data_IF_571113158694
#
_entry.id   IF_571113158694
#
_cell.length_a   1.000
_cell.length_b   1.000
_cell.length_c   1.000
_cell.angle_alpha   90.00
_cell.angle_beta   90.00
_cell.angle_gamma   90.00
#
_symmetry.space_group_name_H-M   'P 1'
#
loop_
_entity.id
_entity.type
_entity.pdbx_description
1 polymer ?
#
# COMPACT_ATOMS: atom_id res chain seq x y z
N UNK A 1 -58.37 9.23 41.25
CA UNK A 1 -57.63 8.23 40.99
C UNK A 1 -56.61 9.08 40.49
N UNK A 2 -55.71 9.84 40.86
CA UNK A 2 -54.48 10.35 40.93
C UNK A 2 -53.13 10.07 41.69
N UNK A 3 -51.95 10.06 41.17
CA UNK A 3 -51.01 10.18 41.66
C UNK A 3 -49.44 9.79 41.38
N UNK A 4 -49.08 10.35 40.41
CA UNK A 4 -47.82 11.31 41.43
C UNK A 4 -46.44 10.47 41.97
N UNK A 5 -45.31 10.53 41.22
CA UNK A 5 -44.18 10.42 42.17
C UNK A 5 -42.70 9.96 40.81
N UNK A 6 -41.65 10.41 40.96
CA UNK A 6 -41.06 11.30 41.70
C UNK A 6 -39.90 10.48 41.55
N UNK A 7 -38.24 11.30 41.20
CA UNK A 7 -37.01 11.55 40.55
C UNK A 7 -36.04 10.81 41.67
N UNK A 8 -35.12 10.35 41.43
CA UNK A 8 -33.68 10.37 42.38
C UNK A 8 -32.19 9.94 41.48
N UNK A 9 -31.72 10.91 41.21
CA UNK A 9 -29.90 10.14 41.10
C UNK A 9 -28.97 9.37 42.03
N UNK A 10 -27.90 9.30 41.63
CA UNK A 10 -26.93 8.62 42.55
C UNK A 10 -25.60 8.59 41.22
N UNK A 11 -24.74 9.11 41.79
CA UNK A 11 -23.00 9.22 42.21
C UNK A 11 -22.08 8.42 40.95
N UNK A 12 -21.26 8.87 40.68
CA UNK A 12 -20.26 9.57 40.78
C UNK A 12 -19.09 8.29 41.52
N UNK A 13 -17.67 8.04 41.00
CA UNK A 13 -16.70 7.93 41.60
C UNK A 13 -15.39 8.34 40.71
N UNK A 14 -14.62 9.59 40.68
CA UNK A 14 -13.61 9.58 40.50
C UNK A 14 -12.50 8.29 41.17
N UNK A 15 -11.41 8.21 40.87
CA UNK A 15 -10.44 8.49 41.39
C UNK A 15 -8.96 8.40 40.46
N UNK A 16 -8.12 9.31 40.90
CA UNK A 16 -6.62 9.30 39.79
C UNK A 16 -5.64 8.71 40.60
N UNK A 17 -4.44 8.60 40.22
CA UNK A 17 -3.33 8.24 40.63
C UNK A 17 -2.80 7.24 40.56
N UNK A 18 -1.07 6.63 40.36
CA UNK A 18 0.01 7.77 40.36
C UNK A 18 0.69 6.87 39.56
N UNK A 19 2.07 7.60 39.31
CA UNK A 19 3.47 7.09 38.79
C UNK A 19 4.00 6.94 40.27
N UNK A 20 5.52 6.22 39.60
CA UNK A 20 6.53 5.87 40.89
C UNK A 20 7.26 4.55 40.02
N UNK A 21 8.44 5.00 39.80
CA UNK A 21 9.85 4.02 39.43
C UNK A 21 10.37 3.67 41.05
N UNK A 22 10.77 2.42 40.66
CA UNK A 22 12.03 2.31 41.69
C UNK A 22 12.76 1.38 40.68
N UNK A 23 14.15 1.69 40.44
CA UNK A 23 15.72 0.71 40.24
C UNK A 23 15.77 -0.43 41.28
N UNK A 24 16.46 -1.35 40.83
CA UNK A 24 17.60 -2.29 41.70
C UNK A 24 18.83 -2.36 40.77
N UNK A 25 19.56 -2.03 40.77
CA UNK A 25 21.34 -2.81 40.65
C UNK A 25 21.27 -3.86 41.32
N UNK A 26 22.07 -4.61 40.71
CA UNK A 26 23.27 -5.43 41.40
C UNK A 26 24.60 -5.78 40.10
N UNK A 27 25.48 -5.73 39.90
CA UNK A 27 26.85 -5.90 40.73
C UNK A 27 27.12 -7.38 41.02
N UNK A 28 28.07 -8.44 40.25
CA UNK A 28 29.43 -8.08 39.68
C UNK A 28 30.43 -9.33 39.09
N UNK A 29 31.11 -8.72 38.55
CA UNK A 29 32.47 -9.41 38.53
C UNK A 29 33.05 -10.20 37.44
N UNK A 30 34.65 -9.86 37.53
CA UNK A 30 35.92 -10.12 35.41
C UNK A 30 35.95 -11.71 35.80
N UNK A 31 36.24 -11.81 34.30
CA UNK A 31 37.30 -12.11 34.25
C UNK A 31 37.83 -12.55 32.47
N UNK A 32 39.62 -12.04 32.35
CA UNK A 32 40.08 -12.42 31.17
C UNK A 32 40.33 -13.06 30.36
N UNK A 33 40.25 -13.69 28.72
CA UNK A 33 41.50 -14.12 27.95
C UNK A 33 41.82 -13.73 26.85
N UNK A 34 42.84 -13.35 26.27
CA UNK A 34 42.97 -12.71 24.82
C UNK A 34 42.59 -14.18 23.87
N UNK A 35 42.51 -13.69 22.98
CA UNK A 35 43.65 -13.84 21.67
C UNK A 35 43.06 -13.12 20.58
N UNK A 36 43.65 -13.13 19.41
CA UNK A 36 43.45 -12.50 18.37
C UNK A 36 42.75 -13.27 17.45
N UNK A 37 41.76 -13.30 16.07
CA UNK A 37 41.97 -12.65 14.64
C UNK A 37 40.88 -12.05 14.32
N UNK A 38 41.65 -10.54 13.52
CA UNK A 38 41.05 -10.18 13.00
C UNK A 38 40.28 -10.67 11.39
N UNK A 39 38.98 -10.78 11.46
CA UNK A 39 38.67 -11.31 10.24
C UNK A 39 37.63 -9.95 9.25
N UNK A 40 38.48 -9.36 9.08
CA UNK A 40 38.10 -8.22 7.75
C UNK A 40 36.81 -8.81 7.01
N UNK A 41 35.29 -8.94 7.76
CA UNK A 41 34.40 -9.19 6.92
C UNK A 41 34.18 -8.14 5.78
N UNK A 42 33.99 -8.45 5.00
CA UNK A 42 33.69 -7.82 3.19
C UNK A 42 31.98 -7.35 3.43
N UNK A 43 32.11 -5.64 4.35
CA UNK A 43 30.80 -5.37 4.31
C UNK A 43 30.33 -5.03 2.70
N UNK A 44 29.57 -5.83 2.03
CA UNK A 44 28.25 -5.63 1.55
C UNK A 44 27.04 -4.45 1.98
N UNK A 45 27.79 -3.40 1.34
CA UNK A 45 27.07 -2.36 0.81
C UNK A 45 26.27 -2.42 -0.18
N UNK A 46 25.21 -3.30 -0.24
CA UNK A 46 24.36 -3.43 -1.27
C UNK A 46 23.67 -2.07 -1.09
N UNK A 47 23.67 -1.25 -1.69
CA UNK A 47 23.00 0.16 -2.06
C UNK A 47 22.52 0.19 -3.42
N UNK A 48 21.92 -1.27 -3.85
CA UNK A 48 21.19 -1.26 -5.13
C UNK A 48 19.72 -1.40 -4.81
N UNK A 49 19.29 -0.97 -5.41
CA UNK A 49 17.58 -0.95 -5.89
C UNK A 49 17.20 -2.35 -5.77
N UNK A 50 16.57 -2.99 -5.46
CA UNK A 50 15.70 -4.38 -5.48
C UNK A 50 14.89 -4.64 -6.97
N UNK A 51 14.66 -4.05 -7.79
CA UNK A 51 13.74 -4.09 -9.04
C UNK A 51 14.58 -4.18 -10.21
N UNK A 52 16.03 -4.21 -10.36
CA UNK A 52 17.10 -4.54 -11.24
C UNK A 52 16.69 -5.34 -12.33
N UNK A 53 16.03 -5.80 -13.38
CA UNK A 53 15.77 -6.45 -14.39
C UNK A 53 14.20 -6.97 -15.09
N UNK A 54 13.36 -5.76 -14.37
CA UNK A 54 12.09 -5.75 -14.93
C UNK A 54 11.88 -4.37 -15.59
N UNK A 55 10.52 -4.47 -16.87
CA UNK A 55 10.52 -3.53 -17.66
C UNK A 55 10.99 -3.02 -18.70
N UNK A 56 11.06 -3.58 -20.19
CA UNK A 56 11.59 -2.49 -20.71
C UNK A 56 10.12 -1.85 -21.74
N UNK A 57 8.64 -2.43 -21.01
CA UNK A 57 7.69 -2.24 -21.52
C UNK A 57 6.52 -1.28 -20.88
N UNK A 58 6.52 -1.52 -19.30
CA UNK A 58 5.80 -0.72 -18.65
C UNK A 58 5.98 0.38 -17.53
N UNK A 59 5.90 1.44 -17.98
CA UNK A 59 6.07 2.73 -17.04
C UNK A 59 5.89 2.62 -15.28
N UNK A 60 6.02 3.34 -14.76
CA UNK A 60 5.76 3.00 -13.05
C UNK A 60 6.41 3.87 -12.32
N UNK A 61 5.51 4.18 -11.25
CA UNK A 61 6.12 5.95 -11.03
C UNK A 61 5.71 5.78 -9.58
N UNK A 62 7.23 5.51 -8.59
CA UNK A 62 6.93 5.70 -7.02
C UNK A 62 6.50 6.99 -6.30
N UNK A 63 5.51 6.79 -5.70
CA UNK A 63 4.92 8.27 -4.77
C UNK A 63 5.97 8.40 -3.86
N UNK A 64 5.83 9.38 -3.06
CA UNK A 64 6.53 10.42 -2.19
C UNK A 64 6.53 9.71 -1.09
N UNK A 65 5.60 8.71 -0.73
CA UNK A 65 6.12 7.81 0.32
C UNK A 65 7.05 6.41 -0.33
N UNK A 66 7.52 5.23 0.36
CA UNK A 66 7.52 4.14 0.54
C UNK A 66 7.44 2.96 0.04
N UNK A 67 6.74 3.35 -1.44
CA UNK A 67 6.07 2.68 -2.80
C UNK A 67 6.65 2.47 -3.70
N UNK A 68 7.64 1.53 -4.27
CA UNK A 68 7.61 0.90 -5.44
C UNK A 68 7.00 1.10 -6.52
N UNK A 69 6.87 1.78 -7.65
CA UNK A 69 5.94 1.50 -8.89
C UNK A 69 7.30 1.12 -9.69
N UNK A 70 6.91 0.05 -11.15
CA UNK A 70 8.11 -0.13 -11.98
C UNK A 70 8.08 0.88 -13.17
N UNK A 71 9.19 1.00 -13.56
CA UNK A 71 10.41 1.99 -14.21
C UNK A 71 9.87 3.05 -15.35
N UNK A 72 10.85 2.99 -16.55
CA UNK A 72 10.97 4.13 -17.41
C UNK A 72 11.61 3.79 -19.06
N UNK A 73 11.18 5.17 -20.08
CA UNK A 73 12.05 5.38 -21.35
C UNK A 73 11.75 6.35 -21.20
N UNK A 74 12.73 6.92 -22.45
CA UNK A 74 13.90 8.09 -22.65
C UNK A 74 12.90 9.47 -23.54
N UNK A 75 13.04 10.23 -23.12
CA UNK A 75 13.39 11.90 -23.75
C UNK A 75 12.43 13.00 -22.73
N UNK A 76 13.34 14.06 -22.66
CA UNK A 76 14.80 14.56 -22.61
C UNK A 76 14.85 16.07 -22.22
N UNK A 77 15.54 16.69 -22.20
CA UNK A 77 16.56 17.16 -21.43
C UNK A 77 16.54 18.28 -20.09
N UNK A 78 17.18 18.26 -19.33
CA UNK A 78 17.10 19.23 -17.91
C UNK A 78 17.67 20.43 -18.38
N UNK A 79 16.90 21.40 -18.75
CA UNK A 79 17.41 23.12 -18.64
C UNK A 79 17.62 23.50 -16.95
N UNK A 80 18.84 23.71 -16.92
CA UNK A 80 18.58 24.48 -15.68
C UNK A 80 19.90 25.01 -16.02
N UNK A 81 20.01 26.59 -15.78
CA UNK A 81 20.85 27.62 -15.71
C UNK A 81 22.08 28.01 -14.57
N UNK A 82 22.98 27.75 -14.94
CA UNK A 82 24.25 28.90 -13.96
C UNK A 82 25.20 27.78 -13.39
N UNK A 83 26.35 28.23 -13.62
CA UNK A 83 27.69 28.49 -13.57
C UNK A 83 27.84 28.17 -12.19
N UNK A 84 28.99 27.36 -11.72
CA UNK A 84 30.29 27.01 -11.77
C UNK A 84 30.90 26.73 -10.92
N UNK A 85 32.24 25.84 -11.70
CA UNK A 85 33.64 25.53 -11.17
C UNK A 85 34.31 23.97 -11.37
N UNK A 86 35.42 24.26 -11.90
CA UNK A 86 36.35 23.16 -12.62
C UNK A 86 36.91 22.07 -12.01
N UNK A 87 36.93 20.70 -12.73
CA UNK A 87 37.97 19.88 -12.19
C UNK A 87 37.95 18.95 -11.16
N UNK A 88 37.89 17.53 -11.96
CA UNK A 88 38.81 16.75 -11.49
C UNK A 88 38.57 15.12 -11.97
N UNK A 89 39.13 14.71 -12.99
CA UNK A 89 38.88 13.51 -13.51
C UNK A 89 38.96 12.75 -12.94
N UNK A 90 38.16 11.60 -12.16
CA UNK A 90 38.62 10.31 -11.63
C UNK A 90 38.22 9.05 -12.06
N UNK A 91 38.76 7.97 -12.45
CA UNK A 91 38.30 7.02 -13.00
C UNK A 91 36.83 6.32 -12.93
N UNK A 92 35.53 6.24 -13.81
CA UNK A 92 34.53 5.86 -13.80
C UNK A 92 34.44 4.70 -13.93
N UNK A 93 34.38 4.14 -12.39
CA UNK A 93 33.85 2.51 -12.62
C UNK A 93 32.44 2.46 -13.13
N UNK A 94 32.31 1.89 -14.51
CA UNK A 94 30.97 1.13 -15.02
C UNK A 94 30.23 0.77 -13.50
N UNK A 95 29.65 1.30 -12.76
CA UNK A 95 28.24 0.89 -12.18
C UNK A 95 27.28 0.29 -13.28
N UNK A 96 26.57 -0.67 -12.96
CA UNK A 96 25.83 -1.06 -14.04
C UNK A 96 24.58 -0.15 -13.40
N UNK A 97 23.89 0.61 -14.48
CA UNK A 97 22.50 1.60 -14.29
C UNK A 97 21.48 0.81 -13.53
N UNK A 98 21.51 1.46 -12.29
CA UNK A 98 20.18 1.17 -11.34
C UNK A 98 18.66 1.82 -12.39
N UNK A 99 17.93 0.73 -12.14
CA UNK A 99 16.87 1.30 -13.19
C UNK A 99 16.05 2.68 -13.15
N UNK A 100 15.88 3.52 -13.58
CA UNK A 100 15.32 4.91 -13.49
C UNK A 100 13.74 4.21 -13.00
N UNK A 101 13.51 4.93 -12.11
CA UNK A 101 12.41 4.45 -11.23
C UNK A 101 11.62 6.41 -11.65
N UNK A 102 10.90 6.43 -11.93
CA UNK A 102 9.57 7.71 -12.21
C UNK A 102 9.44 8.30 -10.78
N UNK A 103 9.11 9.10 -10.28
CA UNK A 103 8.30 9.67 -9.15
C UNK A 103 7.05 10.65 -9.60
N UNK A 104 5.84 10.67 -8.53
CA UNK A 104 5.15 11.03 -8.97
C UNK A 104 4.78 12.55 -8.86
N UNK A 105 6.09 13.23 -8.82
CA UNK A 105 6.18 14.66 -8.16
C UNK A 105 6.44 15.99 -9.33
N UNK A 106 6.30 15.11 -10.54
CA UNK A 106 6.76 15.75 -11.70
C UNK A 106 5.49 16.34 -12.85
N UNK A 107 5.10 17.08 -13.47
CA UNK A 107 3.95 17.29 -14.11
C UNK A 107 2.40 17.89 -13.11
N UNK A 108 1.99 17.33 -14.03
CA UNK A 108 0.61 17.50 -13.21
C UNK A 108 0.31 15.96 -11.97
N UNK A 109 0.24 16.87 -10.70
CA UNK A 109 0.62 15.95 -9.78
C UNK A 109 -0.02 16.40 -8.15
N UNK A 110 -0.20 15.94 -7.01
CA UNK A 110 -0.56 15.75 -6.09
C UNK A 110 -0.08 14.98 -4.95
N UNK A 111 1.18 15.03 -5.43
CA UNK A 111 2.12 13.92 -4.19
C UNK A 111 2.18 14.86 -2.99
N UNK A 112 2.24 16.20 -2.77
CA UNK A 112 2.16 16.79 -1.54
C UNK A 112 1.15 15.54 -0.39
N UNK A 113 -0.34 15.28 -0.92
CA UNK A 113 -1.21 14.91 -0.55
C UNK A 113 -0.87 13.06 -0.07
N UNK A 114 0.56 13.17 -0.17
CA UNK A 114 1.07 11.30 0.00
C UNK A 114 0.43 10.72 1.00
N UNK A 115 0.94 12.01 2.36
CA UNK A 115 0.50 11.13 3.67
C UNK A 115 -0.87 10.95 3.85
N UNK A 116 -1.99 11.38 3.02
CA UNK A 116 -3.14 11.11 3.19
C UNK A 116 -3.70 9.97 1.99
N UNK A 117 -3.39 10.43 1.07
CA UNK A 117 -3.66 9.94 -0.30
C UNK A 117 -2.58 8.26 -0.38
N UNK A 118 -2.04 8.18 -0.18
CA UNK A 118 -0.80 7.01 0.13
C UNK A 118 -0.74 6.79 -1.56
N UNK A 119 -0.75 5.00 -1.92
CA UNK A 119 -0.30 5.15 -3.33
C UNK A 119 -1.06 5.77 -4.38
N UNK A 120 -2.63 6.59 -4.37
CA UNK A 120 -3.22 7.24 -5.13
C UNK A 120 -2.18 8.66 -5.90
N UNK A 121 -1.81 8.97 -4.89
CA UNK A 121 -0.50 10.01 -5.56
C UNK A 121 -0.18 9.54 -6.94
N UNK A 122 0.50 8.51 -7.06
CA UNK A 122 0.74 8.00 -7.92
C UNK A 122 0.23 7.59 -8.98
N UNK A 123 -1.15 7.20 -8.91
CA UNK A 123 -2.12 6.75 -9.53
C UNK A 123 -2.61 8.19 -10.31
N UNK A 124 -2.94 8.92 -9.76
CA UNK A 124 -3.12 10.65 -10.05
C UNK A 124 -2.16 11.23 -10.92
N UNK A 125 -0.70 10.67 -10.78
CA UNK A 125 0.18 11.36 -11.85
C UNK A 125 0.43 10.36 -12.97
N UNK A 126 -0.19 8.68 -13.24
CA UNK A 126 -0.05 8.07 -14.26
C UNK A 126 -1.42 8.93 -15.27
N UNK A 127 -2.43 8.90 -14.24
CA UNK A 127 -3.46 9.37 -14.77
C UNK A 127 -3.24 11.02 -15.83
N UNK A 128 -2.61 11.55 -15.26
CA UNK A 128 -1.92 13.26 -16.17
C UNK A 128 -1.37 13.14 -17.17
N UNK A 129 -0.40 12.18 -16.75
CA UNK A 129 1.08 12.27 -17.20
C UNK A 129 1.64 10.98 -17.99
N UNK A 130 0.72 9.79 -18.40
CA UNK A 130 0.95 8.93 -18.78
C UNK A 130 -0.21 8.17 -20.26
N UNK A 131 0.47 8.52 -21.02
CA UNK A 131 -0.28 7.92 -22.27
C UNK A 131 -0.25 6.13 -22.23
N UNK A 132 -1.20 5.44 -21.66
CA UNK A 132 -0.97 3.87 -22.09
C UNK A 132 -2.49 3.08 -22.15
N UNK A 133 -2.28 1.97 -22.96
CA UNK A 133 -3.65 1.45 -23.88
C UNK A 133 -3.88 0.83 -22.20
N UNK A 134 -2.65 0.30 -21.09
CA UNK A 134 -3.61 -0.43 -19.80
C UNK A 134 -2.33 0.63 -18.89
N UNK A 135 -3.80 0.88 -17.49
CA UNK A 135 -2.92 0.92 -16.58
C UNK A 135 -3.31 0.07 -15.32
N UNK A 136 -2.20 -0.16 -14.07
CA UNK A 136 -2.26 -1.06 -13.79
C UNK A 136 -1.90 -0.32 -11.95
N UNK A 137 -2.05 -0.47 -10.99
CA UNK A 137 -1.30 -0.77 -9.84
C UNK A 137 -1.15 -1.60 -8.85
N UNK A 138 -0.03 -1.58 -8.20
CA UNK A 138 0.19 -2.58 -7.18
C UNK A 138 1.23 -1.81 -6.08
N UNK A 139 1.34 -2.52 -4.93
CA UNK A 139 2.24 -2.20 -3.80
C UNK A 139 3.34 -2.93 -4.00
N UNK A 140 4.19 -2.12 -3.07
CA UNK A 140 5.95 -2.50 -3.35
C UNK A 140 5.64 -4.09 -2.75
N UNK A 141 5.15 -4.26 -2.15
CA UNK A 141 5.35 -5.70 -1.21
C UNK A 141 4.15 -6.67 -1.84
N UNK A 142 3.14 -6.83 -2.66
CA UNK A 142 2.75 -7.30 -2.99
C UNK A 142 1.97 -7.14 -4.20
N UNK A 143 1.38 -8.63 -4.94
CA UNK A 143 1.88 -9.34 -6.36
C UNK A 143 0.46 -9.70 -6.87
N UNK A 144 0.04 -9.52 -7.81
CA UNK A 144 -1.23 -10.29 -8.26
C UNK A 144 -0.34 -11.74 -9.11
N UNK A 145 -0.95 -12.96 -9.12
CA UNK A 145 -0.16 -14.15 -9.72
C UNK A 145 -1.00 -14.65 -10.78
N UNK A 146 -0.21 -14.08 -11.90
CA UNK A 146 -0.69 -13.92 -13.25
C UNK A 146 -0.57 -15.32 -13.19
N UNK A 147 0.49 -16.24 -13.28
CA UNK A 147 0.69 -17.67 -13.71
C UNK A 147 -0.29 -18.80 -13.51
N UNK A 148 -1.31 -18.26 -12.05
CA UNK A 148 -2.24 -19.67 -11.71
C UNK A 148 -2.26 -20.62 -11.30
N UNK A 149 -0.91 -20.93 -10.65
CA UNK A 149 -0.02 -22.00 -10.54
C UNK A 149 0.10 -22.30 -8.53
N UNK A 150 0.19 -20.89 -8.21
CA UNK A 150 0.29 -20.89 -7.02
C UNK A 150 -1.17 -20.67 -5.93
N UNK A 151 -1.30 -21.78 -5.34
CA UNK A 151 -2.30 -22.14 -4.57
C UNK A 151 -2.32 -21.60 -3.09
N UNK A 152 -3.29 -20.70 -2.99
CA UNK A 152 -3.12 -19.77 -1.29
C UNK A 152 -3.54 -20.88 -0.44
N UNK A 153 -2.76 -20.54 0.31
CA UNK A 153 -3.12 -21.27 2.15
C UNK A 153 -4.14 -21.41 2.86
N UNK A 154 -4.61 -20.05 2.67
CA UNK A 154 -5.89 -19.60 3.18
C UNK A 154 -6.81 -18.89 2.08
N UNK A 155 -7.83 -19.38 2.40
CA UNK A 155 -9.05 -19.57 1.88
C UNK A 155 -9.47 -17.64 1.86
N UNK A 156 -9.59 -16.48 1.40
CA UNK A 156 -9.50 -15.01 1.48
C UNK A 156 -8.81 -14.53 2.59
N UNK A 157 -7.53 -15.10 2.85
CA UNK A 157 -6.16 -14.28 4.17
C UNK A 157 -5.09 -13.22 2.63
N UNK A 158 -4.53 -12.61 3.65
CA UNK A 158 -2.83 -12.35 3.03
C UNK A 158 -2.29 -13.72 2.66
N UNK A 159 -1.98 -13.91 1.55
CA UNK A 159 -1.32 -15.12 1.30
C UNK A 159 0.34 -14.56 1.31
N UNK A 160 1.05 -15.04 1.81
CA UNK A 160 2.48 -14.81 1.83
C UNK A 160 3.21 -15.87 1.60
N UNK A 161 4.38 -14.89 0.61
CA UNK A 161 5.35 -15.76 -0.38
C UNK A 161 6.92 -15.15 -0.03
N UNK A 162 7.60 -16.28 0.57
CA UNK A 162 9.09 -15.83 0.97
C UNK A 162 10.17 -15.94 -0.48
N UNK A 163 10.38 -14.67 -0.91
CA UNK A 163 10.53 -15.30 -2.09
C UNK A 163 12.12 -14.14 -2.84
N UNK A 164 13.06 -14.11 -3.27
CA UNK A 164 14.23 -13.60 -3.91
C UNK A 164 13.61 -12.62 -5.02
N UNK A 165 14.11 -11.23 -5.00
CA UNK A 165 13.70 -10.30 -6.04
C UNK A 165 13.56 -10.81 -7.94
N UNK A 166 14.28 -11.44 -7.46
CA UNK A 166 15.43 -11.95 -9.30
C UNK A 166 14.14 -12.94 -9.24
N UNK A 167 13.24 -13.72 -8.50
CA UNK A 167 12.36 -14.55 -8.90
C UNK A 167 10.85 -14.27 -8.83
N UNK A 168 10.68 -12.89 -8.57
CA UNK A 168 9.44 -12.88 -8.05
C UNK A 168 8.78 -12.47 -9.76
N UNK A 169 9.07 -11.89 -10.86
CA UNK A 169 8.45 -11.78 -12.23
C UNK A 169 8.02 -13.28 -12.85
N UNK A 170 9.46 -13.93 -13.11
CA UNK A 170 9.33 -15.53 -13.57
C UNK A 170 8.07 -16.34 -12.85
N UNK A 171 8.24 -15.90 -11.23
CA UNK A 171 7.42 -17.03 -10.35
C UNK A 171 5.82 -16.45 -10.57
N UNK A 172 5.61 -15.26 -10.36
CA UNK A 172 3.84 -15.00 -10.98
C UNK A 172 3.70 -14.21 -12.20
N UNK A 173 4.56 -14.54 -12.91
CA UNK A 173 4.26 -13.96 -14.35
C UNK A 173 3.95 -12.77 -14.64
N UNK A 174 4.83 -11.89 -14.05
CA UNK A 174 4.39 -10.69 -14.61
C UNK A 174 5.05 -10.18 -15.49
N UNK A 175 4.62 -11.10 -16.53
CA UNK A 175 5.19 -10.68 -18.37
C UNK A 175 3.83 -10.14 -18.93
N UNK A 176 4.53 -9.06 -19.69
CA UNK A 176 3.25 -8.29 -21.10
C UNK A 176 2.23 -9.39 -21.53
N UNK A 177 2.96 -10.96 -22.07
CA UNK A 177 2.12 -11.87 -22.56
C UNK A 177 0.89 -12.68 -21.85
N UNK A 178 1.53 -12.74 -19.99
CA UNK A 178 0.74 -13.34 -18.97
C UNK A 178 -0.83 -12.33 -18.61
N UNK A 179 0.31 -11.39 -18.37
CA UNK A 179 -1.23 -9.58 -18.26
C UNK A 179 -2.13 -9.82 -19.53
N UNK A 180 -1.82 -9.33 -20.47
CA UNK A 180 -2.25 -9.39 -22.10
C UNK A 180 -3.81 -10.68 -22.07
N UNK A 181 -2.84 -11.39 -21.91
CA UNK A 181 -3.93 -13.05 -21.71
C UNK A 181 -5.08 -13.46 -20.83
N UNK A 182 -4.70 -12.72 -19.90
CA UNK A 182 -6.28 -11.96 -18.64
C UNK A 182 -7.01 -10.84 -19.44
N UNK A 183 -6.41 -9.94 -19.86
CA UNK A 183 -6.87 -8.59 -20.33
C UNK A 183 -8.07 -9.00 -21.46
N UNK A 184 -7.33 -10.17 -22.11
CA UNK A 184 -8.40 -10.13 -23.85
C UNK A 184 -9.56 -10.90 -23.64
N UNK A 185 -9.38 -11.72 -21.78
CA UNK A 185 -10.73 -12.38 -21.23
C UNK A 185 -11.84 -10.97 -20.77
N UNK A 186 -11.24 -9.93 -20.05
CA UNK A 186 -12.12 -9.37 -19.42
C UNK A 186 -11.10 -7.74 -19.15
N UNK A 187 -11.29 -6.95 -19.76
CA UNK A 187 -10.51 -5.71 -19.43
C UNK A 187 -10.19 -5.08 -18.36
N UNK A 188 -10.81 -5.91 -17.34
CA UNK A 188 -10.06 -5.19 -15.82
C UNK A 188 -9.52 -6.71 -15.07
N UNK A 189 -8.34 -6.52 -14.32
CA UNK A 189 -8.12 -7.83 -13.13
C UNK A 189 -8.36 -6.96 -11.99
N UNK A 190 -8.83 -7.92 -11.10
CA UNK A 190 -8.43 -6.83 -9.79
C UNK A 190 -7.49 -8.08 -8.73
N UNK A 191 -7.08 -7.93 -7.68
CA UNK A 191 -7.01 -8.61 -6.59
C UNK A 191 -8.26 -9.22 -5.88
N UNK A 192 -8.11 -10.52 -6.23
CA UNK A 192 -8.82 -11.95 -5.42
C UNK A 192 -9.51 -10.87 -3.69
N UNK A 193 -10.84 -11.13 -3.63
CA UNK A 193 -11.49 -10.18 -2.37
C UNK A 193 -10.65 -11.13 -1.18
N UNK A 194 -10.12 -10.16 -0.06
CA UNK A 194 -9.48 -10.82 0.97
C UNK A 194 -10.66 -10.49 2.46
N UNK A 195 -10.38 -11.31 3.77
CA UNK A 195 -11.04 -10.86 4.60
C UNK A 195 -9.57 -10.40 5.38
N UNK A 196 -9.73 -8.97 5.83
CA UNK A 196 -8.53 -8.66 6.93
C UNK A 196 -8.15 -9.28 8.36
N UNK A 197 -7.25 -9.98 8.47
CA UNK A 197 -7.12 -10.74 9.46
C UNK A 197 -7.83 -9.45 11.04
N UNK A 198 -8.65 -10.55 11.66
CA UNK A 198 -9.77 -9.83 12.92
C UNK A 198 -10.53 -8.55 11.62
N UNK A 199 -10.81 -8.51 10.70
CA UNK A 199 -11.24 -8.02 9.59
C UNK A 199 -12.71 -8.95 10.02
N UNK A 200 -13.89 -8.13 9.68
CA UNK A 200 -15.78 -8.73 10.07
C UNK A 200 -15.98 -8.64 8.25
N UNK A 201 -15.78 -8.87 7.39
CA UNK A 201 -15.71 -8.80 5.94
C UNK A 201 -16.47 -10.32 5.86
N UNK A 202 -16.31 -11.34 6.49
CA UNK A 202 -17.27 -12.34 6.52
C UNK A 202 -18.15 -12.55 7.15
N UNK A 203 -18.21 -11.53 8.13
CA UNK A 203 -19.56 -11.53 9.13
C UNK A 203 -20.80 -11.21 8.23
N UNK A 204 -21.41 -12.40 8.11
CA UNK A 204 -22.95 -11.77 7.47
C UNK A 204 -23.38 -11.00 7.71
N UNK A 205 -23.22 -10.69 9.10
CA UNK A 205 -24.38 -9.39 9.67
C UNK A 205 -23.55 -8.14 9.59
N UNK A 206 -22.40 -7.85 9.37
CA UNK A 206 -21.96 -6.52 8.57
C UNK A 206 -22.15 -6.32 7.10
N UNK A 207 -21.97 -4.74 7.14
CA UNK A 207 -21.92 -3.84 5.79
C UNK A 207 -20.38 -3.24 5.61
N UNK A 208 -20.36 -2.87 4.11
CA UNK A 208 -18.60 -2.11 4.73
C UNK A 208 -19.03 -0.78 4.96
N UNK A 209 -19.95 -0.17 5.08
CA UNK A 209 -20.13 1.02 5.70
C UNK A 209 -20.27 0.74 7.26
N UNK A 210 -20.90 -0.55 7.80
CA UNK A 210 -20.48 -0.59 9.27
C UNK A 210 -18.93 -0.94 9.48
N UNK A 211 -18.33 -1.68 9.23
CA UNK A 211 -17.00 -1.94 8.91
C UNK A 211 -16.18 -0.99 8.76
N UNK A 212 -16.74 0.26 8.33
CA UNK A 212 -16.00 1.47 8.35
C UNK A 212 -15.90 2.32 9.45
N UNK A 213 -17.43 2.85 9.66
CA UNK A 213 -17.74 3.04 10.95
C UNK A 213 -17.14 2.65 12.48
N UNK A 214 -16.86 1.09 12.55
CA UNK A 214 -15.96 0.49 13.58
C UNK A 214 -14.29 1.00 13.38
N UNK A 215 -13.81 1.06 12.59
CA UNK A 215 -12.01 0.78 12.12
C UNK A 215 -11.93 2.69 12.01
N UNK A 216 -12.89 3.48 11.31
CA UNK A 216 -12.77 4.68 11.32
C UNK A 216 -13.74 5.79 11.41
N UNK A 217 -13.29 6.87 11.47
CA UNK A 217 -14.63 7.94 11.39
C UNK A 217 -15.19 8.15 10.66
N UNK A 218 -16.96 7.65 10.74
CA UNK A 218 -18.23 7.16 9.85
C UNK A 218 -18.56 8.44 9.27
N UNK A 219 -18.67 9.76 9.63
CA UNK A 219 -18.44 10.74 8.87
C UNK A 219 -18.10 10.86 7.66
N UNK A 220 -16.96 10.49 7.77
CA UNK A 220 -15.82 10.59 6.58
C UNK A 220 -16.44 10.05 5.16
N UNK A 221 -16.87 9.22 5.70
CA UNK A 221 -17.76 8.50 4.44
C UNK A 221 -19.23 8.59 4.82
N UNK A 222 -19.77 9.27 5.45
CA UNK A 222 -21.07 9.99 4.96
C UNK A 222 -20.81 10.89 3.89
N UNK A 223 -19.78 12.02 4.19
CA UNK A 223 -19.49 12.89 3.48
C UNK A 223 -19.62 12.43 1.53
N UNK A 224 -18.43 11.28 1.91
CA UNK A 224 -18.38 10.53 0.24
C UNK A 224 -20.01 10.19 -0.03
N UNK A 225 -20.30 9.33 0.75
CA UNK A 225 -21.97 8.97 -0.30
C UNK A 225 -22.64 10.11 -0.90
N UNK A 226 -22.58 11.58 0.38
CA UNK A 226 -23.34 12.51 0.29
C UNK A 226 -23.08 13.45 -1.42
N UNK A 227 -21.53 13.25 -1.69
CA UNK A 227 -21.00 13.44 -2.80
C UNK A 227 -21.18 12.80 -3.93
N UNK A 228 -21.40 11.42 -4.00
CA UNK A 228 -21.60 10.16 -4.69
C UNK A 228 -22.77 10.44 -5.23
N UNK A 229 -23.93 11.06 -4.20
CA UNK A 229 -25.49 11.04 -4.56
C UNK A 229 -26.09 12.34 -5.43
N UNK A 230 -24.81 13.40 -5.02
CA UNK A 230 -25.21 14.31 -5.71
C UNK A 230 -24.51 14.61 -7.17
N UNK A 231 -23.15 13.75 -7.22
CA UNK A 231 -22.48 14.44 -8.41
C UNK A 231 -22.50 12.69 -9.40
N UNK A 232 -23.06 11.79 -8.90
CA UNK A 232 -22.25 9.83 -9.49
C UNK A 232 -24.06 9.54 -9.44
N UNK A 233 -24.93 9.98 -9.63
CA UNK A 233 -26.86 9.58 -9.62
C UNK A 233 -26.59 8.03 -9.82
N UNK A 234 -25.64 7.86 -10.98
CA UNK A 234 -25.75 6.52 -11.62
C UNK A 234 -24.53 5.70 -11.17
N UNK A 235 -24.06 5.86 -10.33
CA UNK A 235 -23.33 5.17 -9.19
C UNK A 235 -24.32 4.68 -7.95
N UNK A 236 -25.20 5.36 -7.70
CA UNK A 236 -25.73 5.31 -6.57
C UNK A 236 -26.49 3.49 -5.76
N UNK A 237 -27.14 3.23 -7.07
CA UNK A 237 -27.37 2.21 -6.82
C UNK A 237 -26.09 0.78 -6.60
N UNK A 238 -25.10 1.18 -7.13
CA UNK A 238 -23.28 0.30 -6.81
C UNK A 238 -23.13 0.96 -5.72
N UNK A 239 -23.45 1.77 -5.10
CA UNK A 239 -23.53 1.95 -4.11
C UNK A 239 -23.54 2.06 -3.38
N UNK A 240 -25.03 1.88 -2.80
CA UNK A 240 -25.85 1.14 -1.83
C UNK A 240 -25.77 -0.33 -1.87
N UNK A 241 -25.39 -0.97 -2.86
CA UNK A 241 -25.25 -2.51 -2.95
C UNK A 241 -23.75 -2.92 -2.82
N UNK A 242 -22.37 -2.26 -2.85
CA UNK A 242 -21.67 -2.09 -1.75
C UNK A 242 -20.99 -1.68 -0.84
N UNK A 243 -21.81 -0.63 -0.12
CA UNK A 243 -21.49 -0.30 1.19
C UNK A 243 -22.91 -0.92 2.07
N UNK A 244 -23.87 -1.20 2.02
CA UNK A 244 -24.97 -1.28 3.16
C UNK A 244 -25.63 -3.26 2.61
N UNK A 245 -25.31 -4.06 1.58
CA UNK A 245 -25.26 -4.97 1.80
C UNK A 245 -24.18 -5.87 2.28
N UNK A 246 -24.90 -6.52 3.75
CA UNK A 246 -23.92 -7.56 4.42
C UNK A 246 -23.38 -8.39 3.79
N UNK A 247 -21.95 -8.36 4.44
CA UNK A 247 -20.84 -9.82 3.78
C UNK A 247 -20.40 -9.89 2.24
N UNK A 248 -20.74 -8.33 1.87
CA UNK A 248 -20.23 -8.34 0.57
C UNK A 248 -18.39 -7.72 1.42
N UNK A 249 -17.69 -8.63 0.10
CA UNK A 249 -16.24 -8.73 0.00
C UNK A 249 -16.07 -7.84 -0.87
N UNK A 250 -15.00 -7.20 -0.78
CA UNK A 250 -14.45 -6.25 -1.65
C UNK A 250 -12.89 -6.73 -1.63
N UNK A 251 -12.59 -6.44 -3.36
CA UNK A 251 -10.93 -6.28 -3.52
C UNK A 251 -10.61 -5.35 -2.72
N UNK A 252 -9.69 -5.38 -1.72
CA UNK A 252 -9.00 -4.66 -1.06
C UNK A 252 -7.17 -3.76 -1.86
N UNK A 253 -6.42 -3.27 -0.85
CA UNK A 253 -5.42 -2.36 -1.74
C UNK A 253 -5.40 -2.00 -3.01
N UNK A 254 -6.21 -1.38 -3.48
CA UNK A 254 -6.37 -0.93 -4.43
C UNK A 254 -5.76 -1.34 -6.03
N UNK A 255 -5.18 -2.64 -5.58
CA UNK A 255 -4.85 -3.47 -6.47
C UNK A 255 -5.04 -3.86 -7.83
N UNK A 256 -4.63 -3.22 -9.26
CA UNK A 256 -5.53 -3.93 -10.19
C UNK A 256 -4.64 -3.30 -11.42
N UNK A 257 -5.45 -4.22 -12.97
CA UNK A 257 -5.01 -3.83 -14.21
C UNK A 257 -6.14 -3.28 -14.98
N UNK A 258 -6.30 -2.12 -15.47
CA UNK A 258 -7.07 -1.27 -16.12
C UNK A 258 -7.10 -1.04 -17.59
N UNK A 259 -7.78 -1.55 -18.39
CA UNK A 259 -7.96 -1.01 -19.97
C UNK A 259 -8.08 0.95 -19.55
N UNK A 260 -7.26 1.44 -20.70
CA UNK A 260 -7.38 2.82 -20.50
C UNK A 260 -8.43 3.76 -20.58
N UNK A 261 -9.63 3.63 -20.85
CA UNK A 261 -11.19 4.07 -21.42
C UNK A 261 -11.42 3.88 -19.39
N UNK A 262 -11.50 2.43 -19.30
CA UNK A 262 -12.18 2.21 -17.62
C UNK A 262 -11.07 2.64 -16.69
N UNK A 263 -9.78 2.97 -17.07
CA UNK A 263 -9.15 3.24 -15.84
C UNK A 263 -9.14 5.10 -15.72
N UNK A 264 -9.49 5.40 -17.17
CA UNK A 264 -9.48 7.21 -16.96
C UNK A 264 -10.69 7.89 -16.61
N UNK A 265 -12.20 6.82 -16.76
CA UNK A 265 -13.68 7.02 -15.79
C UNK A 265 -13.22 6.30 -14.67
N UNK A 266 -12.96 5.50 -14.11
CA UNK A 266 -12.33 5.25 -12.16
C UNK A 266 -11.72 6.55 -11.88
N UNK A 267 -10.71 7.06 -12.50
CA UNK A 267 -9.52 8.42 -12.15
C UNK A 267 -10.66 9.64 -11.75
N UNK A 268 -11.83 9.67 -12.62
CA UNK A 268 -12.03 10.72 -13.13
C UNK A 268 -13.63 10.61 -11.61
N UNK A 269 -14.08 9.46 -11.78
CA UNK A 269 -15.01 9.39 -10.30
C UNK A 269 -14.43 9.13 -9.02
N UNK A 270 -13.06 8.40 -8.93
CA UNK A 270 -12.54 8.66 -7.91
C UNK A 270 -11.97 9.57 -6.99
N UNK A 271 -10.93 10.22 -7.71
CA UNK A 271 -10.65 12.14 -7.80
C UNK A 271 -11.55 13.22 -7.49
N UNK A 272 -12.48 13.24 -8.58
CA UNK A 272 -13.77 14.52 -8.49
C UNK A 272 -14.11 14.08 -6.87
N UNK A 273 -13.95 12.66 -6.38
CA UNK A 273 -14.82 12.49 -5.10
C UNK A 273 -14.06 12.73 -3.89
N UNK A 274 -12.96 12.16 -4.27
CA UNK A 274 -11.91 12.12 -3.06
C UNK A 274 -11.33 13.69 -2.70
N UNK A 275 -10.86 14.59 -3.85
CA UNK A 275 -10.46 15.91 -3.53
C UNK A 275 -11.50 16.34 -3.13
N UNK A 276 -12.88 16.61 -3.39
CA UNK A 276 -14.19 17.15 -2.85
C UNK A 276 -14.20 17.09 -1.26
N UNK A 277 -14.44 15.48 -0.78
CA UNK A 277 -14.01 15.30 0.13
C UNK A 277 -13.02 15.54 0.72
N UNK A 278 -12.05 16.05 0.79
CA UNK A 278 -10.84 16.64 0.70
C UNK A 278 -10.86 17.96 1.67
N UNK A 279 -11.48 18.56 0.71
CA UNK A 279 -12.20 19.75 0.90
C UNK A 279 -13.28 19.90 2.03
N UNK A 280 -14.21 19.02 2.22
CA UNK A 280 -14.61 18.83 3.30
C UNK A 280 -14.51 18.12 4.59
N UNK A 281 -13.18 17.52 4.77
CA UNK A 281 -13.11 16.40 5.96
C UNK A 281 -11.76 17.28 6.60
N UNK A 282 -12.22 17.40 7.47
CA UNK A 282 -11.25 18.32 8.58
C UNK A 282 -10.34 17.14 9.55
N UNK A 283 -8.87 17.25 9.11
CA UNK A 283 -8.26 16.42 9.55
C UNK A 283 -7.56 16.53 10.72
N UNK A 284 -8.19 17.80 11.42
CA UNK A 284 -7.27 17.99 12.62
C UNK A 284 -8.04 17.05 13.99
N UNK A 285 -6.66 16.54 14.70
CA UNK A 285 -6.88 15.63 15.67
C UNK A 285 -7.14 14.02 15.02
N UNK A 286 -6.64 13.82 13.96
CA UNK A 286 -6.43 12.24 13.62
C UNK A 286 -4.81 12.48 13.76
N UNK A 287 -4.50 10.79 14.12
CA UNK A 287 -2.96 10.39 14.37
C UNK A 287 -2.55 9.74 12.90
N UNK A 288 -1.64 9.99 12.94
CA UNK A 288 -0.43 9.37 11.56
C UNK A 288 -1.74 8.28 10.91
N UNK A 289 -1.99 7.34 11.31
CA UNK A 289 -2.76 5.96 10.82
C UNK A 289 -4.12 6.38 10.27
N UNK A 290 -4.93 7.10 11.07
CA UNK A 290 -6.29 7.59 10.22
C UNK A 290 -6.39 8.84 9.84
N UNK A 291 -4.79 9.86 9.77
CA UNK A 291 -4.82 10.35 8.82
C UNK A 291 -5.07 10.00 6.97
N UNK A 292 -4.70 8.74 6.98
CA UNK A 292 -4.67 8.19 5.61
C UNK A 292 -5.97 7.52 5.17
N UNK A 293 -7.30 8.10 5.52
CA UNK A 293 -8.49 7.86 5.41
C UNK A 293 -9.06 7.85 3.51
N UNK A 294 -8.24 8.48 2.94
CA UNK A 294 -8.43 8.66 1.46
C UNK A 294 -8.45 7.32 0.30
N UNK A 295 -6.91 6.60 1.24
CA UNK A 295 -6.31 5.08 0.71
C UNK A 295 -7.46 4.27 1.57
N UNK A 296 -8.28 4.23 2.34
CA UNK A 296 -9.39 3.47 2.86
C UNK A 296 -10.55 3.21 2.01
N UNK A 297 -11.03 4.89 1.71
CA UNK A 297 -12.14 5.23 1.17
C UNK A 297 -12.05 4.68 -0.08
N UNK A 298 -10.85 4.93 -0.85
CA UNK A 298 -10.55 4.53 -2.24
C UNK A 298 -10.74 2.63 -2.28
N UNK A 299 -10.77 2.15 -1.85
CA UNK A 299 -11.28 0.35 -1.80
C UNK A 299 -12.14 0.63 -1.56
N UNK A 300 -13.17 1.09 -1.35
CA UNK A 300 -14.69 0.93 -1.61
C UNK A 300 -14.74 2.02 -2.46
N UNK A 301 -14.34 2.26 -3.09
CA UNK A 301 -14.65 3.28 -4.32
C UNK A 301 -14.27 2.36 -5.72
N UNK A 302 -13.43 1.79 -5.50
CA UNK A 302 -13.00 0.67 -6.58
C UNK A 302 -14.07 -0.54 -6.74
N UNK A 303 -14.50 -1.21 -5.64
CA UNK A 303 -15.42 -1.83 -5.59
C UNK A 303 -16.86 -1.36 -6.56
N UNK A 304 -17.37 -0.37 -6.22
CA UNK A 304 -18.47 0.73 -6.29
C UNK A 304 -18.37 0.92 -7.68
N UNK A 305 -17.17 1.35 -8.42
CA UNK A 305 -17.15 1.31 -10.20
C UNK A 305 -17.42 0.10 -10.97
N UNK A 306 -16.66 -0.98 -10.21
CA UNK A 306 -16.53 -2.35 -10.16
C UNK A 306 -17.79 -2.85 -10.91
N UNK A 307 -18.09 -2.51 -9.65
CA UNK A 307 -19.87 -2.87 -9.33
C UNK A 307 -20.76 -2.33 -10.70
N UNK A 308 -20.54 -0.99 -11.24
CA UNK A 308 -21.34 -0.14 -11.67
C UNK A 308 -20.83 -0.68 -13.33
N UNK A 309 -20.26 -1.04 -13.17
CA UNK A 309 -19.28 -1.73 -14.97
C UNK A 309 -19.77 -2.93 -15.40
N UNK A 310 -19.99 -3.96 -13.94
CA UNK A 310 -20.54 -4.94 -14.29
C UNK A 310 -22.23 -5.02 -14.43
N UNK A 311 -23.09 -3.85 -14.22
CA UNK A 311 -24.25 -4.14 -14.39
C UNK A 311 -24.45 -3.28 -15.78
N UNK A 312 -24.21 -2.31 -15.60
CA UNK A 312 -23.95 -1.05 -16.68
C UNK A 312 -23.67 -1.69 -18.14
N UNK A 313 -22.03 -2.75 -17.74
CA UNK A 313 -21.64 -2.98 -19.12
C UNK A 313 -21.46 -4.40 -19.69
N UNK A 314 -21.74 -5.11 -18.35
CA UNK A 314 -21.59 -6.79 -18.16
C UNK A 314 -20.25 -7.00 -18.30
N UNK A 315 -19.42 -5.68 -17.56
CA UNK A 315 -18.08 -6.15 -17.72
C UNK A 315 -17.41 -6.71 -16.43
N UNK A 316 -17.40 -7.63 -16.10
CA UNK A 316 -17.30 -8.43 -14.69
C UNK A 316 -15.34 -8.60 -14.86
N UNK A 317 -14.99 -8.44 -13.63
CA UNK A 317 -13.39 -8.57 -13.60
C UNK A 317 -13.00 -9.46 -13.07
N UNK A 318 -11.68 -9.92 -13.87
CA UNK A 318 -11.09 -11.51 -13.04
C UNK A 318 -10.29 -10.67 -12.15
N UNK A 319 -10.61 -11.48 -11.31
CA UNK A 319 -9.70 -11.69 -9.91
C UNK A 319 -8.75 -13.02 -9.99
N UNK A 320 -7.54 -12.28 -9.17
CA UNK A 320 -6.12 -12.88 -9.59
C UNK A 320 -5.56 -12.76 -7.76
N UNK A 321 -5.13 -13.80 -7.64
CA UNK A 321 -4.75 -14.33 -6.15
C UNK A 321 -3.55 -13.19 -5.62
N UNK A 322 -3.56 -12.25 -4.52
CA UNK A 322 -2.46 -11.41 -4.56
C UNK A 322 -1.58 -11.96 -3.20
N UNK A 323 -0.43 -12.01 -2.99
CA UNK A 323 0.59 -12.70 -2.50
C UNK A 323 1.58 -11.11 -1.89
N UNK A 324 1.45 -10.89 -0.29
CA UNK A 324 2.89 -10.28 0.41
C UNK A 324 3.79 -10.95 -0.19
N UNK A 325 5.09 -10.16 -0.40
CA UNK A 325 6.15 -10.58 -0.43
C UNK A 325 6.91 -10.53 0.47
N UNK A 326 8.22 -11.64 0.85
CA UNK A 326 9.06 -11.65 2.30
C UNK A 326 9.79 -11.37 1.50
N UNK A 327 11.10 -11.15 2.10
CA UNK A 327 12.29 -11.50 1.43
C UNK A 327 12.58 -12.73 2.26
N UNK A 328 13.79 -14.05 1.98
CA UNK A 328 14.06 -15.15 2.77
C UNK A 328 14.81 -14.67 3.63
N UNK A 329 14.26 -15.40 4.81
CA UNK A 329 15.49 -15.54 5.65
C UNK A 329 17.15 -16.06 5.60
N UNK A 330 18.12 -15.23 5.85
CA UNK A 330 19.50 -15.74 5.36
C UNK A 330 19.44 -17.39 6.19
N UNK A 331 20.34 -17.97 5.77
CA UNK A 331 21.18 -19.02 6.82
C UNK A 331 21.84 -18.63 7.39
N UNK A 332 22.75 -17.64 7.36
CA UNK A 332 23.76 -16.69 8.10
C UNK A 332 23.70 -15.32 7.79
N UNK A 333 24.49 -14.90 8.63
CA UNK A 333 24.63 -13.37 8.41
C UNK A 333 24.02 -12.09 8.71
N UNK A 334 23.48 -10.67 8.98
CA UNK A 334 22.77 -9.85 8.91
C UNK A 334 21.84 -9.79 8.08
N UNK A 335 20.62 -9.25 8.71
CA UNK A 335 19.64 -8.82 7.37
C UNK A 335 19.15 -7.71 8.28
N UNK A 336 19.03 -6.35 7.49
CA UNK A 336 18.79 -5.07 8.06
C UNK A 336 17.09 -4.38 7.27
N UNK A 337 16.40 -4.47 7.88
CA UNK A 337 14.87 -4.40 7.34
C UNK A 337 14.24 -3.04 7.99
N UNK A 338 14.11 -1.69 7.16
CA UNK A 338 14.04 -0.11 8.58
C UNK A 338 15.24 -0.07 9.35
N UNK A 339 14.57 0.15 10.36
CA UNK A 339 15.60 0.39 11.54
C UNK A 339 15.50 -0.85 12.49
N UNK A 340 15.58 -2.06 12.09
CA UNK A 340 15.99 -3.13 12.56
C UNK A 340 17.27 -4.15 12.11
N UNK A 341 17.77 -4.08 12.65
CA UNK A 341 18.90 -5.34 12.36
C UNK A 341 18.73 -6.76 12.72
N UNK A 342 18.77 -7.56 12.36
CA UNK A 342 18.43 -9.18 12.49
C UNK A 342 19.90 -10.05 12.18
N UNK A 343 20.23 -10.79 13.22
CA UNK A 343 21.20 -11.93 12.68
C UNK A 343 21.04 -13.31 13.06
N UNK A 344 21.13 -14.33 11.65
CA UNK A 344 20.88 -15.21 11.58
C UNK A 344 21.84 -16.09 11.84
N UNK A 345 21.97 -17.55 12.36
CA UNK A 345 22.35 -18.32 12.09
C UNK A 345 21.71 -19.87 12.01
N UNK A 346 22.18 -20.37 11.24
CA UNK A 346 21.27 -21.82 10.47
C UNK A 346 19.63 -21.26 10.27
N UNK A 347 19.24 -20.13 9.77
CA UNK A 347 18.10 -19.75 9.76
C UNK A 347 17.51 -19.27 10.79
N UNK A 348 17.44 -19.33 11.95
CA UNK A 348 17.56 -19.23 13.31
C UNK A 348 17.72 -17.49 13.21
N UNK A 349 16.95 -16.42 13.80
CA UNK A 349 17.34 -15.19 14.29
C UNK A 349 17.55 -15.19 15.55
N UNK A 350 19.29 -15.13 15.74
CA UNK A 350 20.06 -15.55 17.07
C UNK A 350 20.11 -13.90 17.90
N UNK A 351 19.64 -12.55 16.70
CA UNK A 351 20.10 -11.79 17.40
C UNK A 351 18.56 -10.25 16.87
N UNK A 352 18.10 -9.12 17.95
CA UNK A 352 17.52 -8.55 17.16
C UNK A 352 17.78 -7.42 17.79
N UNK A 353 17.87 -6.06 16.71
CA UNK A 353 18.73 -4.86 17.39
C UNK A 353 17.58 -3.65 16.80
N UNK A 354 17.34 -2.66 16.95
CA UNK A 354 17.52 -1.26 16.08
C UNK A 354 18.75 -0.61 16.05
N UNK A 355 18.60 -0.01 14.99
CA UNK A 355 19.80 0.60 14.26
C UNK A 355 19.85 1.74 15.19
N UNK A 356 20.42 2.53 15.61
CA UNK A 356 20.48 3.95 16.26
C UNK A 356 20.81 4.84 15.08
N UNK A 357 19.75 5.84 15.50
CA UNK A 357 19.30 6.76 14.39
C UNK A 357 21.08 7.70 14.73
N UNK A 358 22.15 8.10 14.29
CA UNK A 358 22.58 8.43 14.24
C UNK A 358 22.58 10.17 13.80
#
# INVERSE_FOLDING_TARGET
MSRVESSAQVDSMDCRATAGAVSRNDGENIKSSSDSKILESKTQNIADSQAAGFCDDFVGCQGGGEGIYLSGNEQAPAADSRKSAQNKRSEVSLEKPTPFILRDDSGDNISHLNANFCELTAMYWAWKNVDSSYYGLFHYRRVLDFSGKIKGKKRFDVNRKSITAKKIAKTFKLDRASILKQLEKSPIVLASPMIVPHGFEVSPAMSQYDIYARDHRKRDLDIVIDIIRAKFPHLVESMEDILFTPGVQLSWCNMFVMRKDLYQEYCEFLFSTLLEAQARIDLSGYNAYQSRIYGFISERLLNIFVRYKSFSAGIAPIYKNHFELREPKPLFGTQITGDTKRIYAFGLRVHKSKLQKS
#
